data_IF_532713081163
#
_entry.id   IF_532713081163
#
_cell.length_a   1.000
_cell.length_b   1.000
_cell.length_c   1.000
_cell.angle_alpha   90.00
_cell.angle_beta   90.00
_cell.angle_gamma   90.00
#
_symmetry.space_group_name_H-M   'P 1'
#
loop_
_entity.id
_entity.type
_entity.pdbx_description
1 polymer ?
#
# COMPACT_ATOMS: atom_id res chain seq x y z
N UNK A 1 52.11 6.54 81.82
CA UNK A 1 53.16 7.11 80.68
C UNK A 1 52.19 7.60 79.23
N UNK A 2 52.39 8.44 79.20
CA UNK A 2 51.36 8.66 77.73
C UNK A 2 49.69 8.40 77.31
N UNK A 3 49.19 9.77 77.23
CA UNK A 3 48.69 10.49 76.50
C UNK A 3 47.79 10.07 75.47
N UNK A 4 46.45 10.53 75.58
CA UNK A 4 45.60 11.27 74.36
C UNK A 4 45.49 10.76 72.82
N UNK A 5 44.18 10.93 72.24
CA UNK A 5 43.75 11.54 71.69
C UNK A 5 42.55 11.24 70.97
N UNK A 6 41.62 11.85 70.49
CA UNK A 6 40.49 11.98 69.66
C UNK A 6 40.61 11.59 68.10
N UNK A 7 39.60 11.02 67.62
CA UNK A 7 39.08 11.82 66.21
C UNK A 7 37.69 10.90 65.59
N UNK A 8 36.74 11.89 65.35
CA UNK A 8 35.70 11.67 64.63
C UNK A 8 35.49 11.59 63.30
N UNK A 9 35.00 10.83 62.81
CA UNK A 9 34.57 10.78 61.15
C UNK A 9 32.73 10.29 61.25
N UNK A 10 32.38 11.00 61.11
CA UNK A 10 30.59 10.46 60.40
C UNK A 10 30.80 10.55 58.82
N UNK A 11 29.95 9.17 58.72
CA UNK A 11 29.89 8.81 57.30
C UNK A 11 28.27 8.43 57.48
N UNK A 12 28.13 10.01 56.79
CA UNK A 12 26.49 10.12 56.19
C UNK A 12 26.54 8.67 54.84
N UNK A 13 25.62 7.66 55.09
CA UNK A 13 25.21 6.82 53.93
C UNK A 13 24.14 7.67 53.35
N UNK A 14 24.66 8.41 52.09
CA UNK A 14 23.57 9.13 50.98
C UNK A 14 22.38 7.72 50.93
N UNK A 15 21.16 8.00 51.20
CA UNK A 15 20.21 7.62 51.01
C UNK A 15 19.92 7.76 49.18
N UNK A 16 20.78 7.12 48.51
CA UNK A 16 20.29 6.99 46.97
C UNK A 16 18.94 6.96 46.44
N UNK A 17 18.02 7.70 46.65
CA UNK A 17 17.04 7.33 45.34
C UNK A 17 16.57 6.44 44.26
N UNK A 18 16.69 5.44 44.56
CA UNK A 18 16.29 4.19 43.63
C UNK A 18 15.21 4.83 42.70
N UNK A 19 15.40 5.30 41.99
CA UNK A 19 14.70 5.01 40.64
C UNK A 19 14.08 4.30 40.23
N UNK A 20 13.24 4.08 40.76
CA UNK A 20 12.41 2.90 40.62
C UNK A 20 11.77 2.61 38.53
N UNK A 21 12.82 1.24 38.38
CA UNK A 21 12.38 1.41 37.15
C UNK A 21 11.52 0.79 36.95
N UNK A 22 9.93 1.24 36.29
CA UNK A 22 8.65 1.12 36.17
C UNK A 22 8.88 -0.17 35.21
N UNK A 23 8.78 -1.38 35.69
CA UNK A 23 8.72 -2.51 34.87
C UNK A 23 8.07 -1.93 33.73
N UNK A 24 8.77 -2.30 32.38
CA UNK A 24 8.33 -2.05 30.88
C UNK A 24 7.50 -2.81 30.49
N UNK A 25 6.33 -1.73 30.16
CA UNK A 25 5.12 -2.50 29.97
C UNK A 25 5.55 -3.25 28.45
N UNK A 26 4.89 -4.31 28.19
CA UNK A 26 4.67 -5.68 27.59
C UNK A 26 4.31 -4.55 26.07
N UNK A 27 5.58 -4.58 25.51
CA UNK A 27 4.56 -3.49 23.67
C UNK A 27 3.33 -4.25 23.20
N UNK A 28 2.78 -5.32 23.61
CA UNK A 28 1.40 -5.52 23.26
C UNK A 28 0.07 -5.33 24.25
N UNK A 29 0.60 -4.57 25.28
CA UNK A 29 -0.59 -3.84 25.88
C UNK A 29 -0.25 -1.78 25.32
N UNK A 30 -0.07 -1.64 23.97
CA UNK A 30 -0.37 -0.46 23.28
C UNK A 30 -1.25 -0.88 22.42
N UNK A 31 -1.70 -1.83 22.26
CA UNK A 31 -2.83 -2.16 21.68
C UNK A 31 -4.47 -1.72 22.07
N UNK A 32 -4.39 -1.07 22.71
CA UNK A 32 -5.34 -0.54 23.74
C UNK A 32 -5.95 1.30 23.11
N UNK A 33 -5.25 1.47 22.03
CA UNK A 33 -5.64 3.39 21.84
C UNK A 33 -6.99 3.26 21.87
N UNK A 34 -7.97 4.48 21.90
CA UNK A 34 -9.09 4.85 21.28
C UNK A 34 -9.82 4.28 20.09
N UNK A 35 -10.94 3.65 20.36
CA UNK A 35 -11.50 3.26 18.89
C UNK A 35 -11.55 5.03 18.16
N UNK A 36 -11.23 4.82 17.29
CA UNK A 36 -11.44 6.21 16.35
C UNK A 36 -12.30 5.89 15.33
N UNK A 37 -13.57 6.09 15.00
CA UNK A 37 -14.58 6.24 13.46
C UNK A 37 -15.10 7.48 13.29
N UNK A 38 -14.93 7.56 12.23
CA UNK A 38 -14.99 9.29 11.39
C UNK A 38 -16.30 8.89 10.88
N UNK A 39 -17.05 8.04 10.86
CA UNK A 39 -18.31 7.64 10.69
C UNK A 39 -19.36 7.61 11.81
N UNK A 40 -19.44 9.06 11.12
CA UNK A 40 -21.32 9.65 12.17
C UNK A 40 -21.74 8.42 11.45
N UNK A 41 -23.41 8.37 12.89
CA UNK A 41 -24.43 7.27 12.09
C UNK A 41 -24.84 7.61 11.07
N UNK A 42 -24.49 8.33 9.46
CA UNK A 42 -24.39 8.13 8.25
C UNK A 42 -23.20 7.67 8.02
N UNK A 43 -23.90 6.31 6.77
CA UNK A 43 -23.26 5.64 5.98
C UNK A 43 -23.12 6.79 4.97
N UNK A 44 -21.58 6.76 4.60
CA UNK A 44 -20.73 8.18 3.62
C UNK A 44 -20.70 7.23 2.51
N UNK A 45 -21.12 7.81 1.22
CA UNK A 45 -21.04 7.23 -0.28
C UNK A 45 -22.30 6.69 -0.25
N UNK A 46 -23.26 6.58 -0.46
CA UNK A 46 -24.78 5.86 -0.80
C UNK A 46 -24.75 4.66 -2.03
N UNK A 47 -23.88 5.49 -2.72
CA UNK A 47 -24.21 4.47 -4.46
C UNK A 47 -23.20 3.12 -4.06
N UNK A 48 -22.25 3.06 -3.42
CA UNK A 48 -21.38 2.03 -3.11
C UNK A 48 -22.06 1.28 -2.02
N UNK A 49 -22.72 1.59 -1.46
CA UNK A 49 -23.12 1.19 -0.32
C UNK A 49 -24.85 -0.03 -0.67
N UNK A 50 -25.14 1.19 -1.28
CA UNK A 50 -26.05 0.78 -2.19
C UNK A 50 -25.81 -0.58 -3.30
N UNK A 51 -24.71 -0.29 -4.06
CA UNK A 51 -24.06 -1.27 -4.35
C UNK A 51 -23.81 -2.56 -3.69
N UNK A 52 -23.04 -3.02 -2.20
CA UNK A 52 -23.05 -4.13 -1.87
C UNK A 52 -23.61 -4.32 -0.97
N UNK A 53 -24.80 -3.45 -0.07
CA UNK A 53 -25.53 -4.37 0.80
C UNK A 53 -26.41 -5.37 0.74
N UNK A 54 -25.87 -6.22 1.67
CA UNK A 54 -27.16 -7.43 1.71
C UNK A 54 -26.33 -8.80 0.56
N UNK A 55 -25.43 -8.25 -0.17
CA UNK A 55 -24.80 -9.16 -1.18
C UNK A 55 -23.51 -9.88 -0.10
N UNK A 56 -23.67 -11.24 -0.55
CA UNK A 56 -22.11 -12.21 0.74
C UNK A 56 -21.34 -12.22 -0.27
N UNK A 57 -19.99 -11.56 0.07
CA UNK A 57 -18.54 -11.66 -0.49
C UNK A 57 -18.01 -13.28 -0.48
N UNK A 58 -17.50 -13.79 -1.69
CA UNK A 58 -17.01 -14.68 -2.36
C UNK A 58 -15.67 -14.88 -2.48
N UNK A 59 -14.69 -14.93 -1.70
CA UNK A 59 -13.18 -14.77 -2.22
C UNK A 59 -13.12 -15.41 -3.43
N UNK A 60 -12.78 -14.86 -4.63
CA UNK A 60 -12.10 -15.79 -6.21
C UNK A 60 -11.46 -14.76 -7.10
N UNK A 61 -10.21 -15.65 -7.57
CA UNK A 61 -9.10 -15.53 -7.69
C UNK A 61 -9.33 -14.70 -8.96
N UNK A 62 -8.24 -14.00 -9.49
CA UNK A 62 -8.55 -13.35 -10.51
C UNK A 62 -7.59 -14.07 -12.08
N UNK A 63 -6.73 -15.10 -11.50
CA UNK A 63 -6.62 -15.97 -12.25
C UNK A 63 -7.81 -17.14 -12.75
N UNK A 64 -8.40 -17.18 -12.16
CA UNK A 64 -9.55 -18.57 -12.84
C UNK A 64 -10.60 -17.60 -13.84
N UNK A 65 -10.20 -16.38 -14.01
CA UNK A 65 -11.41 -15.35 -14.95
C UNK A 65 -10.71 -14.93 -16.37
N UNK A 66 -9.18 -14.62 -16.01
CA UNK A 66 -7.88 -14.13 -16.84
C UNK A 66 -7.89 -15.57 -17.78
N UNK A 67 -8.06 -14.67 -19.31
CA UNK A 67 -7.63 -15.54 -19.98
C UNK A 67 -5.81 -16.02 -20.24
N UNK A 68 -5.24 -16.92 -20.76
CA UNK A 68 -4.23 -17.22 -20.82
C UNK A 68 -3.91 -16.89 -22.20
N UNK A 69 -2.45 -16.20 -22.02
CA UNK A 69 -2.36 -16.05 -23.63
C UNK A 69 -1.52 -17.42 -24.19
N UNK A 70 -1.73 -17.36 -25.72
CA UNK A 70 -1.43 -18.22 -26.37
C UNK A 70 0.06 -18.71 -25.88
N UNK A 71 1.05 -19.67 -26.39
CA UNK A 71 2.44 -20.01 -25.83
C UNK A 71 3.11 -18.71 -26.88
N UNK A 72 2.84 -18.04 -28.22
CA UNK A 72 3.14 -17.64 -28.82
C UNK A 72 3.16 -15.96 -28.20
N UNK A 73 1.95 -15.57 -28.18
CA UNK A 73 1.83 -14.33 -27.29
C UNK A 73 1.78 -14.41 -26.21
N UNK A 74 3.01 -15.23 -25.15
CA UNK A 74 3.31 -15.08 -23.80
C UNK A 74 4.52 -14.98 -23.92
N UNK A 75 5.53 -15.71 -25.57
CA UNK A 75 6.99 -15.90 -25.86
C UNK A 75 6.75 -13.92 -25.73
N UNK A 76 6.34 -13.14 -26.59
CA UNK A 76 5.87 -12.27 -27.43
C UNK A 76 5.93 -10.68 -26.01
N UNK A 77 5.72 -11.11 -25.42
CA UNK A 77 4.96 -9.94 -24.34
C UNK A 77 6.28 -10.41 -23.32
N UNK A 78 6.69 -11.75 -23.01
CA UNK A 78 7.58 -12.01 -22.02
C UNK A 78 9.09 -11.53 -22.28
N UNK A 79 9.21 -10.81 -23.72
CA UNK A 79 10.54 -10.24 -24.57
C UNK A 79 10.52 -8.86 -24.78
N UNK A 80 9.41 -8.06 -23.79
CA UNK A 80 9.10 -6.63 -23.64
C UNK A 80 9.34 -6.52 -22.12
N UNK A 81 8.76 -7.64 -21.43
CA UNK A 81 9.09 -7.82 -19.62
C UNK A 81 10.76 -7.83 -19.29
N UNK A 82 11.45 -8.86 -19.94
CA UNK A 82 12.53 -9.00 -19.98
C UNK A 82 13.45 -8.07 -20.57
N UNK A 83 13.19 -6.97 -21.16
CA UNK A 83 13.60 -5.87 -22.03
C UNK A 83 13.76 -4.74 -21.38
N UNK A 84 12.62 -4.63 -20.60
CA UNK A 84 12.38 -3.58 -19.65
C UNK A 84 12.59 -4.05 -18.25
N UNK A 85 12.87 -5.20 -17.52
CA UNK A 85 13.42 -5.27 -16.25
C UNK A 85 15.20 -5.38 -16.44
N UNK A 86 16.01 -5.47 -17.63
CA UNK A 86 16.94 -4.98 -18.03
C UNK A 86 17.66 -3.93 -18.29
N UNK A 87 16.20 -3.03 -18.41
CA UNK A 87 16.50 -1.26 -19.50
C UNK A 87 16.74 -0.57 -17.56
N UNK A 88 15.67 -0.94 -16.57
CA UNK A 88 15.53 -0.28 -15.94
C UNK A 88 17.27 0.44 -14.70
N UNK A 89 18.04 -0.54 -15.46
CA UNK A 89 19.57 -0.31 -15.08
C UNK A 89 20.29 0.35 -15.83
N UNK A 90 19.29 0.89 -16.42
CA UNK A 90 20.52 1.63 -17.91
C UNK A 90 20.04 3.08 -17.55
N UNK A 91 20.93 3.87 -17.38
CA UNK A 91 20.70 5.55 -17.50
C UNK A 91 19.87 6.00 -18.28
N UNK A 92 18.78 6.93 -18.49
CA UNK A 92 18.31 7.32 -19.74
C UNK A 92 17.30 6.08 -20.20
N UNK A 93 17.44 5.06 -19.81
CA UNK A 93 16.45 4.24 -21.14
C UNK A 93 15.29 4.69 -21.22
N UNK A 94 14.28 5.35 -20.34
CA UNK A 94 12.74 5.97 -20.55
C UNK A 94 12.62 7.02 -21.67
N UNK A 95 14.20 8.18 -21.22
CA UNK A 95 14.06 8.72 -22.59
C UNK A 95 14.92 8.88 -23.71
N UNK A 96 15.72 7.51 -23.60
CA UNK A 96 16.53 7.24 -24.99
C UNK A 96 15.60 7.11 -26.20
N UNK A 97 16.18 7.34 -27.44
CA UNK A 97 15.22 7.13 -28.41
C UNK A 97 14.94 5.93 -29.21
N UNK A 98 16.28 4.87 -29.31
CA UNK A 98 16.59 3.93 -29.62
C UNK A 98 15.69 2.96 -28.49
N UNK A 99 16.22 2.83 -27.35
CA UNK A 99 15.22 2.42 -26.20
C UNK A 99 13.67 2.30 -26.32
N UNK A 100 13.89 3.51 -26.49
CA UNK A 100 12.01 3.83 -26.93
C UNK A 100 11.05 3.50 -27.65
N UNK A 101 11.95 3.52 -29.35
CA UNK A 101 11.44 2.94 -30.55
C UNK A 101 11.38 1.00 -29.93
N UNK A 102 12.37 0.55 -29.33
CA UNK A 102 12.78 -1.12 -28.88
C UNK A 102 11.21 -1.06 -28.11
N UNK A 103 10.88 -0.62 -27.24
CA UNK A 103 9.80 -0.91 -26.50
C UNK A 103 8.77 -0.68 -26.98
N UNK A 104 8.59 0.06 -27.88
CA UNK A 104 7.42 -0.14 -28.90
C UNK A 104 6.90 -0.65 -29.72
N UNK A 105 8.23 -1.19 -30.02
CA UNK A 105 8.53 -2.67 -31.12
C UNK A 105 8.04 -3.74 -30.24
N UNK A 106 8.74 -4.18 -29.39
CA UNK A 106 7.81 -4.80 -28.47
C UNK A 106 7.09 -5.21 -28.19
N UNK A 107 6.21 -4.34 -27.76
CA UNK A 107 4.85 -3.79 -27.34
C UNK A 107 3.89 -4.27 -28.41
N UNK A 108 4.46 -3.48 -29.77
CA UNK A 108 3.34 -4.09 -31.48
C UNK A 108 3.35 -5.83 -31.79
N UNK A 109 4.97 -6.24 -31.57
CA UNK A 109 4.58 -7.64 -31.65
C UNK A 109 4.18 -8.56 -30.81
N UNK A 110 4.15 -8.13 -29.41
CA UNK A 110 2.98 -8.72 -28.41
C UNK A 110 1.49 -8.62 -28.92
N UNK A 111 1.24 -7.65 -29.11
CA UNK A 111 0.10 -7.35 -29.60
C UNK A 111 -0.61 -7.69 -30.92
N UNK A 112 0.71 -8.41 -31.86
CA UNK A 112 0.19 -9.11 -33.02
C UNK A 112 -0.16 -10.38 -33.13
N UNK A 113 0.79 -11.18 -31.65
CA UNK A 113 1.00 -11.77 -31.69
C UNK A 113 -0.34 -12.76 -30.71
N UNK A 114 -1.52 -11.53 -30.42
CA UNK A 114 -2.54 -11.39 -29.61
C UNK A 114 -2.66 -11.73 -28.51
N UNK A 115 -1.10 -11.02 -27.68
CA UNK A 115 -1.64 -10.84 -25.94
C UNK A 115 -2.72 -10.49 -25.41
N UNK A 116 -3.22 -10.09 -25.07
CA UNK A 116 -4.44 -9.36 -24.04
C UNK A 116 -3.39 -8.25 -22.83
N UNK A 117 -2.48 -9.07 -22.57
CA UNK A 117 -1.42 -8.03 -21.51
C UNK A 117 -0.63 -7.12 -22.10
N UNK A 118 -0.27 -6.76 -23.55
CA UNK A 118 0.13 -6.33 -24.21
C UNK A 118 -0.80 -5.29 -24.70
N UNK A 119 -2.06 -5.93 -25.08
CA UNK A 119 -3.41 -4.85 -25.40
C UNK A 119 -3.82 -4.00 -24.34
N UNK A 120 -3.53 -4.48 -22.96
CA UNK A 120 -4.22 -3.74 -21.85
C UNK A 120 -3.13 -2.85 -21.99
N UNK A 121 -1.52 -2.55 -21.24
CA UNK A 121 -1.04 -2.10 -21.08
C UNK A 121 -0.78 -1.24 -22.18
N UNK A 122 -1.15 -1.52 -23.51
CA UNK A 122 -1.28 -0.26 -24.57
C UNK A 122 -2.57 0.87 -24.29
N UNK A 123 -3.52 -0.08 -24.15
CA UNK A 123 -4.69 1.02 -23.98
C UNK A 123 -4.46 1.76 -22.68
N UNK A 124 -3.97 1.50 -21.36
CA UNK A 124 -3.69 2.00 -20.67
C UNK A 124 -2.91 3.38 -20.66
N UNK A 125 -1.76 2.45 -21.20
CA UNK A 125 -0.37 4.09 -21.77
C UNK A 125 -1.49 5.01 -22.47
N UNK A 126 -1.93 4.44 -23.31
CA UNK A 126 -2.69 5.47 -24.26
C UNK A 126 -3.65 6.35 -24.12
N UNK A 127 -4.12 5.98 -22.82
CA UNK A 127 -5.35 6.75 -22.04
C UNK A 127 -4.30 7.97 -21.13
N UNK A 128 -3.89 7.73 -20.33
CA UNK A 128 -2.73 8.07 -19.66
C UNK A 128 -2.05 9.32 -20.32
N UNK A 129 -1.32 8.77 -21.12
CA UNK A 129 -0.31 9.39 -22.02
C UNK A 129 -0.86 9.68 -23.83
N UNK A 130 -1.83 10.57 -23.76
CA UNK A 130 -2.50 10.38 -25.52
C UNK A 130 -1.64 11.20 -26.37
N UNK A 131 -1.27 10.49 -27.40
CA UNK A 131 -0.71 11.14 -28.60
C UNK A 131 -1.67 12.25 -29.11
N UNK A 132 -2.88 11.85 -29.56
CA UNK A 132 -4.19 12.80 -29.74
C UNK A 132 -5.16 12.27 -29.23
N UNK A 133 -6.82 12.94 -29.16
CA UNK A 133 -7.44 12.10 -28.76
C UNK A 133 -8.18 10.97 -29.47
N UNK A 134 -7.77 10.68 -30.86
CA UNK A 134 -8.74 9.80 -31.62
C UNK A 134 -7.47 8.32 -31.44
N UNK A 135 -6.17 7.99 -30.93
CA UNK A 135 -5.69 7.23 -29.95
C UNK A 135 -6.06 7.00 -28.61
N UNK A 136 -6.42 8.10 -27.81
CA UNK A 136 -7.11 7.99 -26.81
C UNK A 136 -8.45 7.29 -26.72
N UNK A 137 -9.43 7.83 -28.00
CA UNK A 137 -10.79 7.20 -27.89
C UNK A 137 -10.31 5.69 -28.50
N UNK A 138 -9.53 4.88 -29.61
CA UNK A 138 -9.26 4.05 -29.94
C UNK A 138 -8.77 3.06 -28.22
N UNK A 139 -7.84 3.60 -27.67
CA UNK A 139 -7.56 3.28 -26.76
C UNK A 139 -8.35 2.85 -25.80
N UNK A 140 -9.34 3.63 -24.85
CA UNK A 140 -10.67 3.47 -24.68
C UNK A 140 -11.46 1.99 -24.90
N UNK A 141 -12.01 2.20 -26.61
CA UNK A 141 -12.51 1.26 -27.04
C UNK A 141 -11.65 -0.33 -26.53
N UNK A 142 -10.61 -0.24 -26.65
CA UNK A 142 -9.85 -1.69 -26.86
C UNK A 142 -9.75 -1.91 -24.71
N UNK A 143 -9.66 -0.90 -23.89
CA UNK A 143 -9.94 -1.35 -22.59
C UNK A 143 -11.19 -1.69 -22.67
N UNK A 144 -12.52 -1.46 -22.85
CA UNK A 144 -13.90 -1.57 -22.60
C UNK A 144 -14.12 -3.54 -23.30
N UNK A 145 -13.22 -3.65 -24.59
CA UNK A 145 -13.13 -4.73 -25.26
C UNK A 145 -12.48 -5.89 -24.11
N UNK A 146 -11.77 -5.76 -23.38
CA UNK A 146 -11.30 -6.37 -22.59
C UNK A 146 -12.19 -6.88 -21.42
N UNK A 147 -12.81 -5.35 -21.11
CA UNK A 147 -14.16 -5.58 -19.89
C UNK A 147 -14.95 -6.68 -20.65
N UNK A 148 -15.48 -6.40 -21.77
CA UNK A 148 -16.19 -7.19 -22.18
C UNK A 148 -15.83 -9.01 -22.07
N UNK A 149 -14.64 -9.43 -22.53
CA UNK A 149 -14.19 -10.49 -22.73
C UNK A 149 -13.80 -11.24 -20.81
N UNK A 150 -14.29 -10.24 -19.56
CA UNK A 150 -14.04 -10.43 -18.18
C UNK A 150 -13.05 -10.30 -17.66
N UNK A 151 -12.07 -9.71 -18.23
CA UNK A 151 -10.77 -9.80 -17.56
C UNK A 151 -11.61 -8.62 -16.45
N UNK A 152 -10.66 -9.07 -15.10
CA UNK A 152 -10.89 -8.49 -14.01
C UNK A 152 -10.11 -7.01 -13.87
N UNK A 153 -8.44 -7.07 -14.21
CA UNK A 153 -7.99 -6.28 -14.05
C UNK A 153 -8.73 -5.23 -14.87
N UNK A 154 -8.61 -5.04 -16.20
CA UNK A 154 -9.08 -3.89 -17.34
C UNK A 154 -10.48 -3.45 -16.48
N UNK A 155 -11.33 -4.46 -16.16
CA UNK A 155 -12.86 -4.28 -15.64
C UNK A 155 -12.43 -3.19 -14.15
N UNK A 156 -11.58 -3.19 -13.73
CA UNK A 156 -10.83 -2.46 -12.03
C UNK A 156 -10.67 -1.34 -12.99
N UNK A 157 -9.65 -1.56 -13.68
CA UNK A 157 -8.82 0.14 -14.70
C UNK A 157 -9.55 1.28 -15.45
N UNK A 158 -10.78 0.52 -15.80
CA UNK A 158 -11.67 1.06 -16.75
C UNK A 158 -12.92 1.91 -15.90
N UNK A 159 -13.07 1.05 -14.94
CA UNK A 159 -13.93 1.65 -13.37
C UNK A 159 -13.21 2.94 -13.10
N UNK A 160 -11.87 2.92 -12.81
CA UNK A 160 -11.22 4.27 -12.04
C UNK A 160 -11.13 5.38 -13.18
N UNK A 161 -11.55 5.03 -14.47
CA UNK A 161 -11.24 6.72 -14.98
C UNK A 161 -12.74 7.25 -14.99
N UNK A 162 -13.61 6.37 -14.58
CA UNK A 162 -15.13 6.65 -14.50
C UNK A 162 -15.81 7.60 -12.66
N UNK A 163 -14.38 7.49 -12.22
CA UNK A 163 -14.53 8.35 -11.22
C UNK A 163 -15.14 9.96 -11.32
N UNK A 164 -15.51 10.27 -10.08
CA UNK A 164 -16.26 11.45 -10.36
C UNK A 164 -17.46 12.29 -11.98
N UNK A 165 -17.00 11.08 -12.89
CA UNK A 165 -17.76 11.01 -14.31
C UNK A 165 -19.13 10.41 -13.99
N UNK A 166 -19.25 8.97 -13.80
CA UNK A 166 -20.20 8.08 -13.50
C UNK A 166 -20.09 6.98 -12.49
N UNK A 167 -20.01 7.93 -11.57
CA UNK A 167 -20.09 6.92 -10.18
C UNK A 167 -20.46 5.57 -10.13
N UNK A 168 -21.70 5.73 -10.50
CA UNK A 168 -22.80 4.33 -10.88
C UNK A 168 -22.55 3.35 -11.69
N UNK A 169 -22.11 3.28 -13.22
CA UNK A 169 -20.91 2.79 -13.76
C UNK A 169 -19.69 2.35 -13.07
N UNK A 170 -19.47 2.84 -12.33
CA UNK A 170 -17.82 2.82 -11.80
C UNK A 170 -18.19 1.71 -10.53
N UNK A 171 -19.13 1.82 -9.51
CA UNK A 171 -19.08 0.79 -8.59
C UNK A 171 -19.65 -0.16 -9.08
N UNK A 172 -20.08 -0.53 -10.36
CA UNK A 172 -20.92 -1.77 -11.39
C UNK A 172 -19.78 -2.62 -11.54
N UNK A 173 -19.03 -1.52 -12.56
CA UNK A 173 -17.66 -2.19 -12.46
C UNK A 173 -16.61 -3.36 -11.91
N UNK A 174 -16.63 -2.45 -10.98
CA UNK A 174 -15.94 -2.20 -9.43
C UNK A 174 -16.03 -3.70 -9.00
N UNK A 175 -17.80 -3.98 -8.91
CA UNK A 175 -18.48 -5.06 -8.08
C UNK A 175 -18.36 -6.37 -9.60
N UNK A 176 -17.96 -5.72 -10.89
CA UNK A 176 -18.14 -6.81 -11.43
C UNK A 176 -16.80 -7.75 -11.22
N UNK A 177 -15.69 -6.53 -11.43
CA UNK A 177 -14.22 -7.02 -11.17
C UNK A 177 -14.16 -7.70 -10.14
N UNK A 178 -14.77 -7.56 -8.85
CA UNK A 178 -14.66 -8.35 -7.60
C UNK A 178 -15.32 -9.66 -7.58
N UNK A 179 -16.21 -9.93 -8.16
CA UNK A 179 -17.10 -10.83 -8.69
C UNK A 179 -16.25 -12.02 -9.36
N UNK A 180 -15.17 -11.27 -10.16
CA UNK A 180 -13.95 -12.19 -11.19
C UNK A 180 -13.01 -12.03 -10.51
N UNK A 181 -12.82 -11.70 -9.32
CA UNK A 181 -11.26 -11.80 -8.26
C UNK A 181 -10.14 -10.47 -8.51
N UNK A 182 -10.90 -9.79 -9.07
CA UNK A 182 -10.06 -8.28 -9.01
C UNK A 182 -9.25 -8.35 -7.86
N UNK A 183 -7.83 -8.80 -7.27
CA UNK A 183 -7.81 -8.18 -6.23
C UNK A 183 -7.36 -6.68 -5.93
N UNK A 184 -7.50 -6.04 -7.18
CA UNK A 184 -7.06 -4.26 -7.14
C UNK A 184 -8.26 -3.72 -6.80
N UNK A 185 -9.63 -4.65 -7.03
CA UNK A 185 -11.04 -3.41 -7.08
C UNK A 185 -11.35 -4.28 -5.72
N UNK A 186 -10.86 -5.48 -5.11
CA UNK A 186 -11.24 -5.27 -3.70
C UNK A 186 -10.54 -4.75 -3.00
N UNK A 187 -9.64 -4.45 -3.03
CA UNK A 187 -8.77 -2.92 -2.55
C UNK A 187 -9.29 -1.73 -2.25
N UNK A 188 -9.66 -1.30 -3.28
CA UNK A 188 -10.09 0.04 -3.50
C UNK A 188 -11.27 -0.07 -3.05
N UNK A 189 -12.62 -1.11 -3.13
CA UNK A 189 -13.87 -1.29 -2.12
C UNK A 189 -13.35 -1.50 -1.14
N UNK A 190 -12.68 -2.42 -0.95
CA UNK A 190 -12.78 -2.98 0.85
C UNK A 190 -12.42 -1.91 1.44
N UNK A 191 -11.03 -0.94 1.17
CA UNK A 191 -10.69 -0.27 2.32
C UNK A 191 -11.36 0.95 2.38
N UNK A 192 -12.34 1.37 1.21
CA UNK A 192 -13.45 2.38 1.49
C UNK A 192 -14.39 1.87 2.12
N UNK A 193 -15.30 0.88 2.39
CA UNK A 193 -16.30 0.03 2.51
C UNK A 193 -15.24 0.11 4.70
N UNK A 194 -14.67 -0.57 4.98
CA UNK A 194 -14.21 -0.60 6.25
C UNK A 194 -13.64 0.99 6.66
N UNK A 195 -13.29 1.90 6.18
CA UNK A 195 -13.53 3.54 6.51
C UNK A 195 -15.04 3.63 6.82
N UNK A 196 -15.81 3.61 5.74
CA UNK A 196 -17.15 4.76 5.46
C UNK A 196 -18.36 3.81 6.12
N UNK A 197 -18.41 2.11 6.35
CA UNK A 197 -19.85 1.46 6.74
C UNK A 197 -19.60 0.67 7.62
N UNK A 198 -19.89 0.81 8.68
CA UNK A 198 -19.94 -0.05 9.96
C UNK A 198 -20.32 -1.16 9.82
N UNK A 199 -21.56 -1.58 8.95
CA UNK A 199 -22.21 -2.31 8.65
C UNK A 199 -21.93 -2.98 7.86
N UNK A 200 -20.62 -2.77 6.64
CA UNK A 200 -20.17 -3.83 5.91
C UNK A 200 -18.78 -3.98 6.14
N UNK A 201 -18.28 -3.22 6.95
CA UNK A 201 -16.86 -3.70 7.73
C UNK A 201 -16.58 -4.98 7.32
N UNK A 202 -16.98 -6.15 7.90
CA UNK A 202 -16.64 -7.31 7.90
C UNK A 202 -16.66 -7.84 6.36
N UNK A 203 -17.71 -7.92 5.57
CA UNK A 203 -17.49 -7.73 3.99
C UNK A 203 -16.09 -6.76 3.69
N UNK A 204 -15.80 -5.60 3.81
CA UNK A 204 -14.58 -5.05 3.46
C UNK A 204 -13.44 -5.95 3.73
N UNK A 205 -12.99 -6.20 5.25
CA UNK A 205 -12.30 -6.84 5.52
C UNK A 205 -12.07 -8.26 4.83
N UNK A 206 -13.03 -8.90 4.26
CA UNK A 206 -13.41 -9.94 3.91
C UNK A 206 -12.77 -9.65 2.39
N UNK A 207 -12.59 -9.05 1.94
CA UNK A 207 -12.22 -8.26 0.35
C UNK A 207 -10.81 -8.04 0.69
N UNK A 208 -10.22 -7.19 1.37
CA UNK A 208 -9.05 -6.97 2.01
C UNK A 208 -7.94 -8.75 2.02
N UNK A 209 -8.69 -9.09 2.83
CA UNK A 209 -7.88 -10.33 3.05
C UNK A 209 -8.17 -11.04 1.71
N UNK A 210 -8.59 -11.20 0.51
CA UNK A 210 -8.72 -11.93 -0.23
C UNK A 210 -7.99 -11.06 -1.38
N UNK A 211 -7.63 -10.29 -1.27
CA UNK A 211 -6.70 -9.09 -1.90
C UNK A 211 -5.29 -9.93 -1.82
N UNK A 212 -4.99 -9.77 -0.24
CA UNK A 212 -3.97 -10.34 0.25
C UNK A 212 -3.40 -11.68 -0.12
N UNK A 213 -4.57 -12.29 0.15
CA UNK A 213 -4.28 -13.95 -0.62
C UNK A 213 -3.87 -14.14 -2.08
N UNK A 214 -3.79 -13.02 -2.89
CA UNK A 214 -3.73 -12.89 -4.31
C UNK A 214 -2.35 -12.29 -4.34
N UNK A 215 -1.78 -11.51 -3.34
CA UNK A 215 -0.64 -10.94 -3.44
C UNK A 215 -0.38 -9.62 -3.51
N UNK A 216 -1.73 -8.81 -3.18
CA UNK A 216 -1.79 -7.40 -3.25
C UNK A 216 -1.49 -7.01 -2.31
N UNK A 217 -0.28 -6.24 -2.58
CA UNK A 217 0.24 -5.47 -1.10
C UNK A 217 -0.39 -4.52 -0.65
N UNK A 218 -1.07 -3.90 -1.43
CA UNK A 218 -1.86 -2.24 -0.95
C UNK A 218 -2.82 -2.64 -0.07
N UNK A 219 -3.01 -3.80 -0.28
CA UNK A 219 -4.54 -4.25 0.80
C UNK A 219 -4.34 -4.14 2.35
N UNK A 220 -3.05 -4.26 2.54
CA UNK A 220 -2.03 -4.03 3.77
C UNK A 220 -2.11 -2.32 4.65
N UNK A 221 -2.34 -1.90 3.45
CA UNK A 221 -2.44 -0.41 4.12
C UNK A 221 -4.01 -0.04 5.20
N UNK A 222 -4.75 -0.64 3.94
CA UNK A 222 -6.23 -0.48 4.37
C UNK A 222 -6.40 -1.37 6.26
N UNK A 223 -5.95 -2.48 5.77
CA UNK A 223 -5.80 -3.74 6.85
C UNK A 223 -5.32 -2.61 8.05
N UNK A 224 -3.89 -2.02 7.52
CA UNK A 224 -3.47 -1.44 9.08
C UNK A 224 -3.82 0.17 9.23
N UNK A 225 -4.80 0.53 8.90
CA UNK A 225 -6.22 1.02 9.10
C UNK A 225 -7.36 0.73 9.57
N UNK A 226 -7.30 -0.10 9.40
CA UNK A 226 -8.66 -0.86 10.18
C UNK A 226 -8.29 -0.77 11.44
N UNK A 227 -6.57 -1.85 11.31
CA UNK A 227 -6.89 -2.43 12.97
C UNK A 227 -6.30 -1.00 13.57
N UNK A 228 -5.51 0.16 13.58
CA UNK A 228 -5.35 1.30 13.78
C UNK A 228 -6.95 2.14 14.55
N UNK A 229 -7.95 1.60 13.60
CA UNK A 229 -9.46 2.50 14.22
C UNK A 229 -9.81 1.93 15.00
N UNK A 230 -9.98 0.28 15.07
CA UNK A 230 -9.91 -0.74 16.15
C UNK A 230 -9.12 -0.41 17.26
N UNK A 231 -8.39 0.76 17.45
CA UNK A 231 -7.41 0.77 18.59
C UNK A 231 -6.26 -0.60 18.72
N UNK A 232 -5.87 -1.02 18.05
CA UNK A 232 -4.70 -2.06 17.86
C UNK A 232 -3.78 -1.59 16.88
N UNK A 233 -2.87 -0.30 17.29
CA UNK A 233 -2.16 0.55 16.36
C UNK A 233 -0.58 -0.16 16.68
N UNK A 234 -0.17 -1.36 17.56
CA UNK A 234 0.82 -2.03 17.02
C UNK A 234 0.93 -2.57 15.67
N UNK A 235 -0.12 -3.66 15.76
CA UNK A 235 -0.85 -4.58 15.12
C UNK A 235 -0.82 -3.40 13.22
N UNK A 236 -1.43 -2.36 13.14
CA UNK A 236 -1.31 -1.83 12.40
C UNK A 236 0.26 -1.17 11.59
N UNK A 237 0.73 -1.17 12.80
CA UNK A 237 2.30 -1.00 12.56
C UNK A 237 2.82 -1.98 11.61
N UNK A 238 2.83 -2.89 11.91
CA UNK A 238 2.70 -4.79 11.98
C UNK A 238 2.66 -4.86 10.34
N UNK A 239 1.22 -4.40 10.41
CA UNK A 239 0.85 -4.85 9.30
C UNK A 239 1.26 -3.69 7.72
N UNK A 240 1.58 -2.27 8.41
CA UNK A 240 2.14 -1.36 7.25
C UNK A 240 3.58 -1.63 6.82
N UNK A 241 4.52 -2.80 7.41
CA UNK A 241 5.83 -2.87 7.51
C UNK A 241 6.31 -4.45 6.74
N UNK A 242 4.76 -4.82 6.90
CA UNK A 242 4.58 -5.94 5.73
C UNK A 242 4.08 -5.68 4.34
N UNK A 243 3.64 -4.65 4.23
CA UNK A 243 3.01 -3.66 3.13
C UNK A 243 4.40 -3.24 2.37
N UNK A 244 5.41 -2.14 2.72
CA UNK A 244 6.11 -2.08 2.71
C UNK A 244 7.70 -2.95 1.87
N UNK A 245 7.57 -4.29 2.74
CA UNK A 245 8.31 -5.01 2.13
C UNK A 245 7.83 -5.94 0.94
N UNK A 246 6.44 -5.71 0.77
CA UNK A 246 5.48 -6.56 -0.27
C UNK A 246 4.88 -5.18 -1.68
N UNK A 247 5.86 -4.34 -1.57
CA UNK A 247 5.02 -3.28 -2.48
C UNK A 247 4.23 -2.27 -2.43
N UNK A 248 3.60 -2.33 -0.79
CA UNK A 248 2.54 -0.98 -1.02
C UNK A 248 3.31 0.32 -0.31
N UNK A 249 3.43 0.85 -1.18
CA UNK A 249 3.81 2.75 -1.69
C UNK A 249 3.29 3.32 -0.22
N UNK A 250 1.59 3.13 -0.01
CA UNK A 250 0.77 3.98 1.15
C UNK A 250 1.42 3.78 2.32
N UNK A 251 1.92 2.25 2.38
CA UNK A 251 2.01 1.82 3.46
C UNK A 251 3.79 2.28 4.24
N UNK A 252 4.52 3.03 3.42
CA UNK A 252 5.75 3.77 3.91
C UNK A 252 5.18 4.76 4.19
N UNK A 253 4.22 5.76 3.41
CA UNK A 253 3.73 6.95 4.39
C UNK A 253 3.02 6.45 5.91
N UNK A 254 2.69 5.54 6.30
CA UNK A 254 2.52 5.17 7.47
C UNK A 254 3.39 4.98 8.14
N UNK A 255 4.52 4.32 7.97
CA UNK A 255 5.87 4.39 8.79
C UNK A 255 6.75 5.10 8.54
N UNK A 256 6.40 6.59 8.06
CA UNK A 256 7.33 7.82 8.07
C UNK A 256 7.20 8.69 9.93
N UNK A 257 6.15 7.96 10.39
CA UNK A 257 6.00 8.67 12.22
C UNK A 257 7.04 7.91 12.99
N UNK A 258 8.05 7.00 12.37
CA UNK A 258 8.91 6.98 12.77
C UNK A 258 10.25 7.95 12.84
N UNK A 259 9.92 8.79 11.76
CA UNK A 259 10.89 10.12 12.20
C UNK A 259 10.67 10.46 13.28
N UNK A 260 9.73 10.73 14.17
CA UNK A 260 9.38 11.47 15.50
C UNK A 260 10.08 10.99 16.33
N UNK A 261 10.77 9.85 16.10
CA UNK A 261 11.74 9.17 17.37
C UNK A 261 13.15 9.14 17.34
N UNK A 262 13.36 9.89 15.76
CA UNK A 262 14.54 9.66 15.35
C UNK A 262 15.27 10.97 16.00
N UNK A 263 16.72 11.06 16.30
CA UNK A 263 17.58 12.03 16.82
C UNK A 263 17.37 13.18 15.86
N UNK A 264 17.23 14.09 16.42
CA UNK A 264 17.11 15.19 15.21
C UNK A 264 15.89 15.56 14.38
N UNK A 265 14.86 15.01 14.53
CA UNK A 265 13.28 15.51 14.60
C UNK A 265 13.30 16.88 14.86
N UNK A 266 12.46 17.53 14.21
CA UNK A 266 11.57 18.33 13.67
C UNK A 266 10.75 18.46 13.03
N UNK A 267 9.23 19.18 13.29
CA UNK A 267 8.36 19.62 12.15
C UNK A 267 9.04 19.81 10.77
N UNK A 268 9.76 20.40 10.86
CA UNK A 268 10.34 21.05 9.07
C UNK A 268 11.46 20.10 8.69
N UNK A 269 11.68 18.64 9.29
CA UNK A 269 12.52 17.56 9.19
C UNK A 269 12.20 17.00 7.94
N UNK A 270 13.02 16.80 6.54
CA UNK A 270 12.35 15.80 5.78
C UNK A 270 12.37 14.39 6.44
N UNK A 271 11.16 13.56 5.92
CA UNK A 271 11.16 12.06 6.63
C UNK A 271 11.83 11.08 6.35
N UNK A 272 12.51 11.19 4.91
CA UNK A 272 13.11 10.77 3.92
C UNK A 272 14.45 10.64 4.40
N UNK A 273 15.17 11.64 5.23
CA UNK A 273 16.27 11.67 5.63
C UNK A 273 16.19 10.82 7.13
N UNK A 274 15.64 11.15 8.14
CA UNK A 274 14.99 10.74 8.96
C UNK A 274 14.93 9.12 9.08
N UNK A 275 14.51 8.71 8.14
CA UNK A 275 14.06 7.14 7.99
C UNK A 275 14.84 6.85 6.59
N UNK A 276 15.90 6.81 6.07
CA UNK A 276 16.61 6.42 4.95
C UNK A 276 16.14 5.08 3.88
N UNK A 277 16.03 3.97 5.20
CA UNK A 277 15.57 2.69 4.66
C UNK A 277 14.12 2.88 3.84
N UNK A 278 13.16 3.90 4.38
CA UNK A 278 12.24 3.95 3.71
C UNK A 278 12.01 4.70 2.06
N UNK A 279 13.28 5.19 2.34
CA UNK A 279 13.26 6.73 1.15
C UNK A 279 13.88 5.43 0.27
N UNK A 280 14.53 4.42 0.59
CA UNK A 280 15.35 3.67 -0.55
C UNK A 280 14.46 2.31 -1.10
N UNK A 281 13.14 2.18 -0.26
CA UNK A 281 12.27 1.40 -0.66
C UNK A 281 11.43 2.25 -1.63
N UNK A 282 10.92 3.85 -0.99
CA UNK A 282 10.07 4.57 -1.97
C UNK A 282 10.77 4.27 -3.49
N UNK A 283 12.34 4.77 -3.41
CA UNK A 283 13.12 4.98 -4.52
C UNK A 283 12.84 3.37 -5.73
N UNK A 284 13.02 2.92 -5.29
CA UNK A 284 13.55 1.45 -5.64
C UNK A 284 11.54 1.21 -6.74
N UNK A 285 10.38 1.63 -5.89
CA UNK A 285 9.60 1.08 -6.63
C UNK A 285 9.07 2.64 -7.49
N UNK A 286 8.97 3.34 -7.28
CA UNK A 286 9.42 4.65 -8.20
C UNK A 286 10.23 4.36 -9.77
N UNK A 287 11.35 3.70 -9.78
CA UNK A 287 11.75 3.27 -10.61
C UNK A 287 10.81 1.79 -11.66
N UNK A 288 9.71 1.40 -10.90
CA UNK A 288 9.36 0.33 -11.25
C UNK A 288 7.89 0.74 -12.73
N UNK A 289 8.20 1.96 -13.49
CA UNK A 289 6.98 2.59 -13.70
C UNK A 289 5.90 1.57 -14.57
N UNK A 290 6.28 0.81 -15.33
CA UNK A 290 5.39 -0.16 -16.10
C UNK A 290 4.40 -0.78 -14.91
N UNK A 291 4.64 -1.48 -14.08
CA UNK A 291 3.79 -1.77 -12.87
C UNK A 291 3.33 -1.20 -12.47
N UNK A 292 3.58 0.71 -11.97
CA UNK A 292 2.34 1.31 -11.32
C UNK A 292 1.70 1.87 -12.06
N UNK A 293 1.94 2.12 -14.08
CA UNK A 293 1.02 2.60 -15.02
C UNK A 293 0.23 1.56 -14.73
N UNK A 294 0.33 -0.15 -14.86
CA UNK A 294 -0.69 -0.61 -15.30
C UNK A 294 -0.87 -1.88 -14.06
N UNK A 295 -0.39 -2.05 -13.61
CA UNK A 295 -0.69 -3.10 -12.30
C UNK A 295 -0.54 -4.55 -12.88
N UNK A 296 -0.12 -5.03 -13.63
CA UNK A 296 0.08 -6.53 -14.07
C UNK A 296 1.65 -7.53 -13.46
N UNK A 297 0.95 -8.02 -12.74
CA UNK A 297 1.63 -8.61 -12.33
C UNK A 297 2.65 -9.51 -12.52
N UNK A 298 3.06 -9.62 -14.28
CA UNK A 298 4.23 -9.67 -14.73
C UNK A 298 5.55 -8.54 -14.84
N UNK A 299 4.79 -7.36 -14.64
CA UNK A 299 5.81 -6.29 -14.52
C UNK A 299 6.09 -5.94 -13.12
N UNK A 300 5.53 -6.59 -11.89
CA UNK A 300 5.66 -6.72 -10.68
C UNK A 300 7.66 -6.36 -10.20
N UNK A 301 7.87 -6.21 -9.87
CA UNK A 301 9.55 -6.19 -9.27
C UNK A 301 9.72 -6.68 -7.66
N UNK A 302 9.80 -7.58 -6.84
CA UNK A 302 9.99 -7.94 -5.69
C UNK A 302 10.56 -6.85 -4.94
N UNK A 303 10.94 -6.43 -3.93
CA UNK A 303 11.69 -6.16 -3.21
C UNK A 303 12.80 -7.01 -2.78
N UNK A 304 14.43 -6.36 -2.93
CA UNK A 304 15.53 -7.43 -2.80
C UNK A 304 15.37 -7.07 -1.26
N UNK A 305 16.02 -8.76 -0.54
CA UNK A 305 16.13 -8.38 1.01
C UNK A 305 16.98 -7.94 1.50
N UNK A 306 17.86 -7.31 1.17
CA UNK A 306 19.03 -6.37 1.64
C UNK A 306 18.10 -4.53 1.82
N UNK A 307 16.79 -4.62 0.81
CA UNK A 307 16.19 -3.45 1.25
C UNK A 307 15.00 -3.51 2.13
N UNK A 308 14.93 -4.71 2.73
CA UNK A 308 13.58 -5.35 3.55
C UNK A 308 13.72 -3.94 4.83
N UNK A 309 12.78 -3.36 4.98
CA UNK A 309 12.54 -1.91 6.32
C UNK A 309 12.14 -3.27 7.47
N UNK A 310 12.57 -3.06 8.82
CA UNK A 310 12.96 -3.83 9.65
C UNK A 310 12.34 -2.93 11.20
N UNK A 311 11.22 -2.93 11.40
CA UNK A 311 11.07 -2.25 12.93
C UNK A 311 11.72 -2.79 14.25
N UNK A 312 12.28 -2.10 15.28
CA UNK A 312 12.72 -3.12 16.68
C UNK A 312 11.47 -2.66 17.50
N UNK A 313 11.32 -3.91 18.09
CA UNK A 313 10.56 -3.79 19.44
C UNK A 313 10.91 -2.04 20.44
N UNK A 314 11.76 -2.13 20.23
CA UNK A 314 12.28 -0.67 21.06
C UNK A 314 11.99 0.63 20.30
N UNK A 315 11.96 0.67 19.09
CA UNK A 315 11.44 2.15 18.24
C UNK A 315 10.18 2.00 18.11
N UNK A 316 9.08 0.52 18.23
CA UNK A 316 7.69 0.83 17.98
C UNK A 316 7.34 1.04 19.38
N UNK A 317 7.81 0.85 19.99
CA UNK A 317 7.16 1.29 21.63
C UNK A 317 7.55 2.40 22.21
N UNK A 318 8.91 3.62 21.80
CA UNK A 318 9.13 4.71 21.64
C UNK A 318 8.17 5.70 21.06
N UNK A 319 7.61 4.83 19.66
CA UNK A 319 6.82 5.54 18.67
C UNK A 319 5.11 5.50 19.40
N UNK A 320 4.74 4.01 19.64
CA UNK A 320 3.74 4.30 20.57
C UNK A 320 3.52 5.09 22.00
N UNK A 321 4.52 4.99 22.67
CA UNK A 321 4.10 5.84 23.71
C UNK A 321 4.20 7.51 23.44
N UNK A 322 4.89 7.69 22.19
CA UNK A 322 4.98 9.21 22.09
C UNK A 322 3.77 9.33 21.57
N UNK A 323 3.21 8.66 20.70
CA UNK A 323 1.47 8.81 20.38
C UNK A 323 0.70 8.93 21.23
N UNK A 324 0.67 7.76 22.30
CA UNK A 324 -0.11 7.77 23.59
C UNK A 324 -0.16 9.31 24.55
N UNK A 325 1.10 9.87 24.30
CA UNK A 325 1.43 11.00 24.76
C UNK A 325 1.08 12.24 24.25
N UNK A 326 0.87 12.08 23.36
CA UNK A 326 0.44 13.10 22.16
C UNK A 326 -1.35 13.21 22.68
N UNK A 327 -1.91 12.09 21.89
CA UNK A 327 -3.46 11.86 22.19
C UNK A 327 -3.55 12.50 23.97
N UNK A 328 -3.20 11.58 24.66
CA UNK A 328 -3.42 12.62 25.79
C UNK A 328 -3.82 14.07 26.08
N UNK A 329 -2.71 14.69 25.50
CA UNK A 329 -2.40 16.66 25.66
C UNK A 329 -3.15 16.98 24.53
N UNK A 330 -3.42 16.57 23.41
CA UNK A 330 -4.10 17.15 22.69
C UNK A 330 -5.87 17.22 22.34
N UNK A 331 -6.22 15.93 23.29
CA UNK A 331 -7.47 16.02 23.73
C UNK A 331 -8.41 17.13 24.80
N UNK A 332 -7.43 18.12 25.11
CA UNK A 332 -7.64 19.35 25.78
C UNK A 332 -7.68 20.22 24.92
N UNK A 333 -8.33 20.68 24.03
CA UNK A 333 -8.71 21.82 23.21
C UNK A 333 -10.05 21.94 22.71
N UNK A 334 -10.76 23.40 22.51
CA UNK A 334 -11.64 23.79 22.83
C UNK A 334 -12.59 23.32 21.82
#
# INVERSE_FOLDING_TARGET
MRIFLLSCVLFAVLAGSAASAQPLQPLASLNHSPVWDGVSSEENNAELIAQFRGKPFVCRKAKDHTPEDSANASRAFDDLVKYVDQGERIENFWNDSAHKQRREDLLAAAIKAGSWKATYLDSVWSIRYPKDGKAQGVASVQLERLVRQGIPLAAYKYATYLYGRDDKAMYQLLADAIERGSPEAMELVGGTIVIQSKALRPAGKAMLDCALSQGYAAAYNDLGVLADMEGHRLDAYRLWEKGVNSGCEECAHALEGFAKIRKGYTPASSMGELVPELARIEKFYSDNFLYELSGLPDLYLPLPDELAFHTSDADLFKLLELEQFVRAHTSDGP
#
